data_IF_976687602217
#
_entry.id   IF_976687602217
#
_cell.length_a   1.000
_cell.length_b   1.000
_cell.length_c   1.000
_cell.angle_alpha   90.00
_cell.angle_beta   90.00
_cell.angle_gamma   90.00
#
_symmetry.space_group_name_H-M   'P 1'
#
loop_
_entity.id
_entity.type
_entity.pdbx_description
1 polymer ?
#
# COMPACT_ATOMS: atom_id res chain seq x y z
N UNK A 1 -19.16 5.35 8.00
CA UNK A 1 -18.16 4.63 7.31
C UNK A 1 -17.69 3.63 7.68
N UNK A 2 -16.66 2.92 9.16
CA UNK A 2 -16.13 1.65 9.11
C UNK A 2 -17.38 0.37 9.36
N UNK A 3 -18.50 0.95 10.17
CA UNK A 3 -19.41 0.05 10.21
C UNK A 3 -20.16 -0.20 9.35
N UNK A 4 -20.54 0.55 7.80
CA UNK A 4 -21.11 0.32 7.26
C UNK A 4 -20.43 -0.75 6.18
N UNK A 5 -18.62 -0.52 6.02
CA UNK A 5 -17.78 -1.08 5.38
C UNK A 5 -17.75 -2.92 6.08
N UNK A 6 -17.62 -2.82 7.24
CA UNK A 6 -17.34 -3.69 7.97
C UNK A 6 -18.57 -5.00 7.98
N UNK A 7 -19.89 -4.17 7.67
CA UNK A 7 -21.64 -4.91 7.58
C UNK A 7 -21.71 -5.43 6.43
N UNK A 8 -20.74 -4.94 5.28
CA UNK A 8 -21.01 -5.03 3.88
C UNK A 8 -20.00 -5.89 3.19
N UNK A 9 -19.13 -6.85 4.24
CA UNK A 9 -18.07 -7.37 3.99
C UNK A 9 -16.22 -6.88 3.44
N UNK A 10 -16.84 -5.32 3.40
CA UNK A 10 -15.60 -4.60 2.64
C UNK A 10 -14.59 -4.39 3.53
N UNK A 11 -12.90 -4.16 2.96
CA UNK A 11 -11.99 -3.55 3.21
C UNK A 11 -12.26 -2.04 3.57
N UNK A 12 -10.82 -1.44 4.03
CA UNK A 12 -11.58 -0.20 4.59
C UNK A 12 -11.04 1.21 3.17
N UNK A 13 -9.98 0.84 2.54
CA UNK A 13 -9.11 1.18 1.04
C UNK A 13 -10.39 1.82 0.31
N UNK A 14 -11.34 0.11 0.14
CA UNK A 14 -12.32 0.19 -0.93
C UNK A 14 -13.57 1.21 -0.22
N UNK A 15 -13.67 0.98 0.75
CA UNK A 15 -15.26 1.87 1.55
C UNK A 15 -14.87 3.09 1.24
N UNK A 16 -13.80 4.00 1.59
CA UNK A 16 -13.49 5.04 1.62
C UNK A 16 -13.44 5.79 0.08
N UNK A 17 -12.97 4.81 -0.70
CA UNK A 17 -13.04 5.14 -2.21
C UNK A 17 -14.43 5.31 -2.95
N UNK A 18 -14.98 4.55 -2.54
CA UNK A 18 -16.68 4.38 -2.81
C UNK A 18 -17.67 5.05 -2.37
N UNK A 19 -17.00 5.68 -1.45
CA UNK A 19 -17.89 6.67 -0.20
C UNK A 19 -17.80 8.30 -0.61
N UNK A 20 -16.15 8.23 -1.30
CA UNK A 20 -15.77 9.39 -1.69
C UNK A 20 -16.45 9.81 -2.72
N UNK A 21 -16.64 8.56 -4.29
CA UNK A 21 -17.54 8.80 -5.28
C UNK A 21 -18.73 8.84 -5.21
N UNK A 22 -19.42 7.88 -4.79
CA UNK A 22 -20.98 8.07 -4.79
C UNK A 22 -21.92 8.41 -4.05
N UNK A 23 -20.73 9.33 -3.04
CA UNK A 23 -21.62 10.19 -1.99
C UNK A 23 -21.27 11.17 -2.72
N UNK A 24 -20.63 11.70 -4.08
CA UNK A 24 -20.58 12.96 -4.55
C UNK A 24 -20.01 14.02 -3.79
N UNK A 25 -18.99 13.61 -3.01
CA UNK A 25 -18.40 14.72 -1.94
C UNK A 25 -17.58 15.47 -2.43
N UNK A 26 -17.43 17.05 -2.39
CA UNK A 26 -16.23 17.82 -2.77
C UNK A 26 -14.91 17.42 -3.01
N UNK A 27 -14.70 17.89 -4.29
CA UNK A 27 -12.90 17.31 -4.62
C UNK A 27 -12.65 16.08 -4.58
N UNK A 28 -14.13 14.78 -4.76
CA UNK A 28 -13.79 13.78 -5.11
C UNK A 28 -12.65 13.27 -6.18
N UNK A 29 -12.55 14.65 -7.17
CA UNK A 29 -12.04 13.76 -8.69
C UNK A 29 -10.23 13.99 -8.41
N UNK A 30 -9.80 14.80 -6.94
CA UNK A 30 -8.71 14.76 -6.98
C UNK A 30 -8.15 13.36 -5.52
N UNK A 31 -9.32 13.25 -5.06
CA UNK A 31 -8.83 12.06 -4.52
C UNK A 31 -8.32 10.54 -4.84
N UNK A 32 -7.02 10.04 -4.33
CA UNK A 32 -6.38 8.82 -4.58
C UNK A 32 -7.19 7.62 -4.47
N UNK A 33 -7.90 7.88 -3.25
CA UNK A 33 -9.29 6.31 -3.31
C UNK A 33 -9.99 6.27 -3.95
N UNK A 34 -10.59 7.62 -4.30
CA UNK A 34 -11.76 7.37 -5.38
C UNK A 34 -11.36 7.20 -7.08
N UNK A 35 -10.50 7.89 -6.98
CA UNK A 35 -9.51 7.48 -8.34
C UNK A 35 -9.37 5.91 -8.35
N UNK A 36 -8.89 4.80 -7.51
CA UNK A 36 -8.57 3.78 -7.23
C UNK A 36 -10.21 3.19 -7.27
N UNK A 37 -11.07 2.96 -6.81
CA UNK A 37 -12.57 2.90 -6.68
C UNK A 37 -13.13 3.00 -7.94
N UNK A 38 -13.04 4.31 -8.88
CA UNK A 38 -13.56 4.12 -10.57
C UNK A 38 -12.48 3.56 -11.41
N UNK A 39 -11.37 3.08 -11.23
CA UNK A 39 -10.69 2.64 -12.28
C UNK A 39 -10.29 0.94 -12.00
N UNK A 40 -11.07 0.98 -10.75
CA UNK A 40 -11.06 -0.76 -10.41
C UNK A 40 -9.70 -1.12 -9.72
N UNK A 41 -8.53 -0.23 -9.23
CA UNK A 41 -7.58 -0.48 -8.58
C UNK A 41 -7.37 -0.96 -7.28
N UNK A 42 -7.01 -1.98 -6.68
CA UNK A 42 -7.17 -2.43 -5.02
C UNK A 42 -6.48 -1.38 -4.27
N UNK A 43 -7.43 -0.91 -3.61
CA UNK A 43 -6.68 0.42 -2.55
C UNK A 43 -7.17 -0.39 -1.12
N UNK A 44 -6.18 -0.23 0.04
CA UNK A 44 -5.82 -1.02 1.14
C UNK A 44 -5.80 -0.14 2.21
N UNK A 45 -6.17 0.05 3.52
CA UNK A 45 -5.79 1.13 4.20
C UNK A 45 -5.67 0.07 5.48
N UNK A 46 -4.29 0.30 6.00
CA UNK A 46 -3.51 -0.55 6.67
C UNK A 46 -3.81 0.39 8.32
N UNK A 47 -4.93 0.37 9.21
CA UNK A 47 -4.74 1.27 10.37
C UNK A 47 -3.54 0.97 11.33
N UNK A 48 -2.72 2.12 11.86
CA UNK A 48 -2.17 2.00 12.80
C UNK A 48 -2.96 2.49 14.06
N UNK A 49 -3.50 1.93 14.82
CA UNK A 49 -3.91 2.39 15.98
C UNK A 49 -3.70 3.69 17.30
N UNK A 50 -4.38 4.71 16.94
CA UNK A 50 -4.08 5.80 17.92
C UNK A 50 -2.55 6.84 17.08
N UNK A 51 -3.18 6.35 15.44
CA UNK A 51 -2.03 7.86 14.91
C UNK A 51 -2.88 8.39 13.91
N UNK A 52 -3.73 7.82 13.48
CA UNK A 52 -5.28 8.58 12.80
C UNK A 52 -5.72 9.08 13.45
N UNK A 53 -6.52 10.69 13.06
CA UNK A 53 -7.39 11.59 13.89
C UNK A 53 -8.74 11.10 14.45
N UNK A 54 -9.06 10.17 13.19
CA UNK A 54 -10.37 9.66 13.26
C UNK A 54 -10.44 8.47 14.60
N UNK A 55 -9.65 8.19 15.00
CA UNK A 55 -9.47 7.37 16.73
C UNK A 55 -10.07 8.07 17.85
N UNK A 56 -9.48 9.38 17.43
CA UNK A 56 -10.14 10.25 18.85
C UNK A 56 -11.77 10.94 18.81
N UNK A 57 -12.50 10.34 17.69
CA UNK A 57 -13.59 10.59 17.44
C UNK A 57 -14.76 9.63 18.44
N UNK A 58 -15.42 10.32 19.07
CA UNK A 58 -15.95 9.31 20.34
C UNK A 58 -16.94 8.43 19.22
N UNK A 59 -17.84 8.36 18.56
CA UNK A 59 -17.95 7.35 17.18
C UNK A 59 -17.12 6.56 16.64
N UNK A 60 -16.06 6.70 16.54
CA UNK A 60 -15.02 5.00 16.88
C UNK A 60 -15.39 4.07 17.17
N UNK A 61 -15.68 3.25 15.71
CA UNK A 61 -15.81 1.60 16.26
C UNK A 61 -14.42 1.17 15.89
N UNK A 62 -13.75 0.64 17.22
CA UNK A 62 -12.97 -0.30 17.14
C UNK A 62 -12.78 -1.69 16.52
N UNK A 63 -13.99 -1.92 16.83
CA UNK A 63 -14.42 -3.61 16.36
C UNK A 63 -14.33 -3.82 14.56
N UNK A 64 -15.28 -2.67 14.01
CA UNK A 64 -15.09 -2.12 12.91
C UNK A 64 -14.11 -1.69 12.49
N UNK A 65 -13.34 -0.93 12.61
CA UNK A 65 -11.75 -0.80 12.50
C UNK A 65 -10.70 -1.28 12.00
N UNK A 66 -10.69 -2.85 12.98
CA UNK A 66 -9.75 -4.23 12.89
C UNK A 66 -10.06 -4.89 12.02
N UNK A 67 -11.38 -5.08 11.55
CA UNK A 67 -12.20 -5.77 10.94
C UNK A 67 -11.83 -5.58 9.63
N UNK A 68 -12.56 -4.00 9.08
CA UNK A 68 -12.07 -3.79 8.23
C UNK A 68 -10.64 -3.45 7.44
N UNK A 69 -9.66 -3.28 8.88
CA UNK A 69 -8.37 -2.99 8.30
C UNK A 69 -7.36 -5.07 8.11
N UNK A 70 -8.05 -5.50 8.75
CA UNK A 70 -7.53 -7.20 8.68
C UNK A 70 -7.75 -7.10 7.59
N UNK A 71 -8.96 -6.92 6.81
CA UNK A 71 -9.58 -7.59 5.41
C UNK A 71 -8.45 -6.80 4.32
N UNK A 72 -8.07 -5.73 4.68
CA UNK A 72 -7.68 -5.03 3.71
C UNK A 72 -5.97 -5.36 3.71
N UNK A 73 -5.27 -5.71 5.20
CA UNK A 73 -4.41 -6.98 4.89
C UNK A 73 -4.51 -7.88 4.29
N UNK A 74 -5.10 -8.75 4.58
CA UNK A 74 -5.45 -10.38 3.69
C UNK A 74 -5.72 -9.50 2.08
N UNK A 75 -6.50 -8.80 1.63
CA UNK A 75 -6.35 -8.58 0.32
C UNK A 75 -4.78 -8.33 -0.44
N UNK A 76 -4.73 -7.63 0.72
CA UNK A 76 -2.72 -6.64 -0.03
C UNK A 76 -1.97 -8.16 0.45
N UNK A 77 -1.83 -9.38 1.36
CA UNK A 77 -1.43 -10.16 1.30
C UNK A 77 -1.75 -11.20 -0.07
N UNK A 78 -2.51 -11.30 -0.68
CA UNK A 78 -3.27 -11.83 -1.72
C UNK A 78 -2.36 -11.19 -3.04
N UNK A 79 -2.43 -9.54 -3.09
CA UNK A 79 -1.72 -9.51 -4.13
C UNK A 79 -0.25 -9.43 -4.11
N UNK A 80 0.52 -9.60 -3.05
CA UNK A 80 2.21 -9.97 -2.51
C UNK A 80 2.27 -11.41 -3.16
N UNK A 81 0.89 -12.79 -2.64
CA UNK A 81 1.23 -13.86 -3.15
C UNK A 81 1.35 -13.47 -4.88
N UNK A 82 1.49 -13.07 -5.56
CA UNK A 82 1.63 -12.54 -7.19
C UNK A 82 2.48 -12.14 -7.43
N UNK A 83 3.37 -11.05 -6.74
CA UNK A 83 4.37 -10.36 -6.83
C UNK A 83 6.02 -11.08 -7.62
N UNK A 84 5.93 -12.40 -7.75
CA UNK A 84 6.89 -12.84 -8.43
C UNK A 84 6.86 -12.30 -9.85
N UNK A 85 8.36 -11.75 -9.96
CA UNK A 85 8.80 -10.86 -11.29
C UNK A 85 8.27 -9.29 -11.60
N UNK A 86 7.35 -9.27 -10.17
CA UNK A 86 6.97 -7.55 -9.86
C UNK A 86 7.72 -6.81 -9.24
N UNK A 87 7.39 -5.60 -8.90
CA UNK A 87 7.62 -4.77 -8.32
C UNK A 87 7.13 -4.26 -6.91
N UNK A 88 7.52 -3.63 -5.83
CA UNK A 88 6.88 -3.34 -5.12
C UNK A 88 7.78 -1.44 -4.67
N UNK A 89 6.46 -1.41 -3.93
CA UNK A 89 7.55 0.38 -3.88
C UNK A 89 6.91 0.92 -2.61
N UNK A 90 7.85 1.36 -1.89
CA UNK A 90 8.05 1.67 -0.16
C UNK A 90 7.93 3.03 -0.84
N UNK A 91 6.65 3.95 -0.38
CA UNK A 91 6.76 5.72 -1.07
C UNK A 91 6.82 6.24 0.75
N UNK A 92 7.57 6.72 1.13
CA UNK A 92 7.54 7.59 2.16
C UNK A 92 7.09 7.19 3.89
N UNK A 93 7.06 5.88 4.14
CA UNK A 93 6.80 5.11 4.91
C UNK A 93 7.91 4.19 5.27
N UNK A 94 8.45 4.92 6.90
CA UNK A 94 9.01 4.54 7.40
C UNK A 94 8.82 3.13 8.81
N UNK A 95 7.69 3.07 9.05
CA UNK A 95 7.42 2.13 9.66
C UNK A 95 5.98 1.04 9.51
N UNK A 96 4.58 1.31 9.12
CA UNK A 96 3.53 0.84 8.96
C UNK A 96 3.56 -0.35 7.68
N UNK A 97 4.02 0.77 6.57
CA UNK A 97 4.46 -0.17 5.35
C UNK A 97 5.24 -1.49 5.30
N UNK A 98 6.66 -0.51 5.30
CA UNK A 98 7.43 -1.80 5.76
C UNK A 98 7.15 -3.45 6.42
N UNK A 99 6.70 -2.82 7.82
CA UNK A 99 5.89 -3.91 9.05
C UNK A 99 4.73 -5.31 7.85
N UNK A 100 3.88 -4.16 7.29
CA UNK A 100 2.67 -4.57 6.64
C UNK A 100 3.04 -5.82 5.51
N UNK A 101 4.11 -5.46 4.61
CA UNK A 101 4.81 -5.76 3.40
C UNK A 101 5.52 -6.89 3.95
N UNK A 102 6.56 -7.20 5.16
CA UNK A 102 7.06 -7.80 5.62
C UNK A 102 6.04 -8.77 6.10
N UNK A 103 5.14 -8.53 6.58
CA UNK A 103 4.01 -10.08 7.16
C UNK A 103 3.06 -10.65 6.16
N UNK A 104 3.09 -9.93 5.63
CA UNK A 104 2.33 -10.36 3.58
C UNK A 104 2.83 -11.21 3.11
N UNK A 105 4.46 -10.73 3.04
CA UNK A 105 5.36 -11.82 1.99
C UNK A 105 5.76 -12.92 3.03
N UNK A 106 5.94 -12.56 4.32
CA UNK A 106 5.95 -14.27 5.15
C UNK A 106 4.66 -15.09 5.06
N UNK A 107 3.39 -14.34 5.17
CA UNK A 107 2.32 -15.24 4.88
C UNK A 107 1.83 -16.06 3.51
N UNK A 108 2.72 -15.38 2.59
CA UNK A 108 2.27 -15.52 0.98
C UNK A 108 3.40 -16.73 0.76
N UNK A 109 4.70 -16.34 1.24
CA UNK A 109 5.60 -17.87 1.48
C UNK A 109 5.02 -18.89 1.82
N UNK A 110 4.71 -18.78 3.40
CA UNK A 110 4.13 -19.48 4.26
C UNK A 110 3.21 -20.62 3.54
N UNK A 111 2.44 -19.96 2.92
CA UNK A 111 1.53 -20.34 2.16
C UNK A 111 1.78 -21.28 0.71
N UNK A 112 3.29 -21.45 0.46
CA UNK A 112 3.77 -22.75 -0.47
C UNK A 112 3.76 -21.29 -2.14
N UNK A 113 3.31 -20.08 -1.69
CA UNK A 113 3.41 -19.37 -3.06
C UNK A 113 4.77 -18.57 -3.20
N UNK A 114 5.90 -19.13 -4.84
CA UNK A 114 6.79 -18.70 -5.19
C UNK A 114 7.06 -17.53 -4.86
N UNK A 115 7.52 -16.82 -4.06
CA UNK A 115 7.80 -15.14 -4.51
C UNK A 115 8.80 -14.59 -3.72
N UNK A 116 10.05 -14.99 -4.42
CA UNK A 116 11.52 -15.22 -4.23
C UNK A 116 12.32 -13.85 -5.48
N UNK A 117 12.12 -14.08 -6.87
CA UNK A 117 12.62 -12.79 -7.65
C UNK A 117 11.80 -11.82 -8.18
N UNK A 118 11.80 -10.69 -7.31
CA UNK A 118 11.00 -9.69 -7.40
C UNK A 118 11.80 -7.90 -7.02
N UNK A 119 11.59 -7.10 -7.72
CA UNK A 119 12.39 -5.73 -7.83
C UNK A 119 11.49 -5.12 -6.16
N UNK A 120 12.20 -4.39 -5.20
CA UNK A 120 11.90 -3.71 -4.36
C UNK A 120 12.70 -2.60 -4.21
N UNK A 121 11.74 -0.83 -3.87
CA UNK A 121 12.49 0.25 -3.89
C UNK A 121 11.97 1.43 -2.69
N UNK A 122 12.90 1.49 -1.80
CA UNK A 122 12.28 2.44 -0.71
C UNK A 122 12.54 4.16 -1.27
N UNK A 123 11.60 4.92 -1.48
CA UNK A 123 11.36 5.96 -1.85
C UNK A 123 11.17 6.95 -0.20
N UNK A 124 12.46 7.23 0.01
CA UNK A 124 12.26 8.43 1.29
C UNK A 124 13.77 9.27 1.44
N UNK A 125 12.90 10.45 2.43
CA UNK A 125 13.95 11.89 2.12
C UNK A 125 14.98 11.15 2.65
N UNK A 126 15.38 10.16 4.06
CA UNK A 126 16.62 9.53 4.73
C UNK A 126 16.49 8.22 4.68
N UNK A 127 17.61 7.35 5.01
CA UNK A 127 17.75 5.83 4.49
C UNK A 127 17.50 5.31 6.72
N UNK A 128 16.16 5.15 6.49
CA UNK A 128 15.53 4.68 7.47
C UNK A 128 16.00 3.20 7.72
N UNK A 129 16.58 2.71 8.82
CA UNK A 129 17.03 1.23 9.23
C UNK A 129 15.93 0.01 8.69
N UNK A 130 14.50 0.64 9.59
CA UNK A 130 13.58 -0.93 9.00
C UNK A 130 12.87 -0.99 7.94
N UNK A 131 12.69 0.31 6.49
CA UNK A 131 12.75 -0.25 5.26
C UNK A 131 14.17 -0.60 4.87
N UNK A 132 15.16 -0.22 4.97
CA UNK A 132 16.53 -0.65 4.41
C UNK A 132 16.89 -2.43 4.99
N UNK A 133 15.71 -2.64 6.02
CA UNK A 133 16.14 -4.33 6.28
C UNK A 133 14.96 -4.75 5.78
N UNK A 134 13.45 -4.35 6.24
CA UNK A 134 12.24 -5.06 5.84
C UNK A 134 11.87 -5.13 4.19
N UNK A 135 12.14 -4.24 3.55
CA UNK A 135 12.05 -3.42 2.25
C UNK A 135 12.97 -3.88 1.23
N UNK A 136 13.98 -3.62 1.54
CA UNK A 136 15.36 -3.56 0.54
C UNK A 136 16.21 -4.78 0.71
N UNK A 137 16.90 -5.27 1.93
CA UNK A 137 16.96 -6.08 2.32
C UNK A 137 16.88 -7.52 2.70
N UNK A 138 16.37 -8.05 3.52
CA UNK A 138 15.69 -9.31 3.86
C UNK A 138 14.71 -9.98 2.74
N UNK A 139 13.42 -9.19 2.06
CA UNK A 139 12.90 -9.70 0.93
C UNK A 139 13.28 -10.23 0.10
N UNK A 140 14.82 -9.07 -0.69
CA UNK A 140 15.23 -9.39 -1.73
C UNK A 140 16.80 -10.27 -1.61
N UNK A 141 17.00 -10.57 -0.24
CA UNK A 141 18.33 -11.84 -0.65
C UNK A 141 18.13 -12.65 -0.86
N UNK A 142 16.90 -13.47 -1.20
CA UNK A 142 16.87 -14.83 -1.80
C UNK A 142 16.84 -14.60 -3.26
N UNK A 143 16.78 -14.12 -4.20
CA UNK A 143 17.50 -13.13 -5.55
C UNK A 143 16.73 -12.31 -6.22
N UNK A 144 15.88 -11.27 -5.61
CA UNK A 144 15.55 -9.91 -5.97
C UNK A 144 16.36 -9.17 -5.87
N UNK A 145 16.10 -7.76 -6.27
CA UNK A 145 16.78 -6.73 -6.01
C UNK A 145 16.28 -5.61 -5.35
N UNK A 146 16.99 -5.11 -4.46
CA UNK A 146 16.35 -3.98 -3.34
C UNK A 146 17.23 -2.86 -3.84
N UNK A 147 16.19 -1.68 -4.15
CA UNK A 147 16.62 -0.47 -4.46
C UNK A 147 16.65 0.63 -3.50
N UNK A 148 17.30 1.80 -2.81
CA UNK A 148 17.11 2.81 -2.69
C UNK A 148 17.37 4.27 -3.35
N UNK A 149 15.80 4.91 -3.50
CA UNK A 149 15.57 6.18 -3.43
C UNK A 149 15.63 7.31 -3.07
N UNK A 150 16.92 8.07 -2.27
CA UNK A 150 16.56 8.45 -1.29
C UNK A 150 16.94 10.26 -1.63
N UNK A 151 15.65 10.94 -1.50
CA UNK A 151 15.57 12.35 -2.13
C UNK A 151 14.55 13.28 -1.47
N UNK A 152 13.78 14.17 -1.87
CA UNK A 152 12.48 14.79 -2.11
C UNK A 152 11.41 14.14 -2.69
N UNK A 153 10.26 13.73 -2.55
CA UNK A 153 9.35 12.68 -2.58
C UNK A 153 8.56 13.83 -4.29
N UNK A 154 8.38 15.06 -3.91
CA UNK A 154 8.38 15.89 -4.81
C UNK A 154 9.22 15.82 -6.07
N UNK A 155 10.35 15.47 -5.86
CA UNK A 155 11.35 15.10 -7.03
C UNK A 155 10.82 13.72 -7.36
N UNK A 156 11.19 12.98 -6.78
CA UNK A 156 11.52 11.31 -7.04
C UNK A 156 10.09 11.18 -7.84
N UNK A 157 9.08 10.91 -7.15
CA UNK A 157 7.72 10.76 -7.33
C UNK A 157 7.38 10.77 -8.90
N UNK A 158 7.79 12.52 -9.53
CA UNK A 158 7.20 12.67 -10.68
C UNK A 158 8.37 12.06 -11.75
N UNK A 159 9.45 11.86 -11.31
CA UNK A 159 10.37 11.93 -12.30
C UNK A 159 10.01 10.20 -12.32
N UNK A 160 10.37 9.79 -11.39
CA UNK A 160 9.52 8.09 -11.47
C UNK A 160 8.51 7.67 -12.51
N UNK A 161 7.16 8.50 -12.20
CA UNK A 161 6.26 8.36 -13.32
C UNK A 161 6.56 8.54 -14.25
N UNK A 162 7.31 10.04 -15.03
CA UNK A 162 7.48 10.75 -16.33
C UNK A 162 8.56 9.37 -16.43
N UNK A 163 9.33 8.51 -16.48
CA UNK A 163 10.03 7.54 -16.60
C UNK A 163 9.33 6.34 -16.99
N UNK A 164 8.21 6.06 -16.31
CA UNK A 164 7.33 4.72 -16.54
C UNK A 164 6.92 5.61 -17.64
N UNK A 165 6.34 6.41 -17.55
CA UNK A 165 5.49 7.07 -19.20
C UNK A 165 6.19 7.11 -20.58
N UNK A 166 7.30 7.60 -20.29
CA UNK A 166 8.15 7.57 -21.29
C UNK A 166 8.59 6.36 -22.20
N UNK A 167 9.37 5.25 -21.47
CA UNK A 167 9.22 3.89 -21.53
C UNK A 167 7.70 3.08 -22.14
N UNK A 168 6.84 3.32 -21.56
CA UNK A 168 5.83 2.79 -22.41
C UNK A 168 5.17 3.45 -23.98
N UNK A 169 5.73 4.74 -23.82
CA UNK A 169 5.77 5.22 -25.66
C UNK A 169 6.63 5.23 -25.76
N UNK A 170 7.42 4.28 -25.75
CA UNK A 170 8.82 3.02 -26.70
C UNK A 170 9.68 4.37 -26.45
N UNK A 171 10.16 5.44 -25.62
CA UNK A 171 11.18 5.94 -25.50
C UNK A 171 12.44 5.13 -25.04
N UNK A 172 13.93 5.96 -25.09
CA UNK A 172 14.98 5.33 -24.77
C UNK A 172 15.05 4.30 -23.62
#
# INVERSE_FOLDING_TARGET
MVRRARDRGLGLGYAVGEAIWEDGLPYRESSLLAAAYRHGVTATVHVAVGTDIVHMHPGCDGAALGETSLRDFRKFAALVAELEGGVYLNVGSAVVLPEVFLKALTLARNLGREVAHFTTANLDFVRHYRPSVNVVGRPTGGGGRGIHLTGPHEILVPLLFGWVLELLEGGP
#
